data_IF_579219431509
#
_entry.id   IF_579219431509
#
_cell.length_a   1.000
_cell.length_b   1.000
_cell.length_c   1.000
_cell.angle_alpha   90.00
_cell.angle_beta   90.00
_cell.angle_gamma   90.00
#
_symmetry.space_group_name_H-M   'P 1'
#
loop_
_entity.id
_entity.type
_entity.pdbx_description
1 polymer ?
#
# COMPACT_ATOMS: atom_id res chain seq x y z
N UNK A 1 -24.99 -5.22 15.68
CA UNK A 1 -25.42 -5.21 14.37
C UNK A 1 -26.14 -5.72 13.81
N UNK A 2 -27.03 -6.51 13.49
CA UNK A 2 -27.70 -7.92 12.92
C UNK A 2 -26.90 -7.93 11.51
N UNK A 3 -26.75 -9.62 11.48
CA UNK A 3 -26.11 -10.00 10.34
C UNK A 3 -26.88 -9.52 8.35
N UNK A 4 -28.16 -9.08 8.29
CA UNK A 4 -29.08 -8.18 7.38
C UNK A 4 -28.41 -7.31 7.01
N UNK A 5 -28.35 -6.33 8.14
CA UNK A 5 -27.69 -5.14 8.24
C UNK A 5 -26.32 -5.08 7.24
N UNK A 6 -25.55 -5.89 8.02
CA UNK A 6 -24.05 -5.95 7.38
C UNK A 6 -23.65 -6.21 6.12
N UNK A 7 -24.88 -6.93 5.66
CA UNK A 7 -24.76 -7.91 4.40
C UNK A 7 -25.25 -6.43 3.34
N UNK A 8 -26.07 -5.52 3.76
CA UNK A 8 -26.38 -4.89 2.94
C UNK A 8 -25.80 -3.63 2.80
N UNK A 9 -24.90 -2.90 3.84
CA UNK A 9 -23.99 -2.17 3.62
C UNK A 9 -22.77 -2.79 2.87
N UNK A 10 -21.70 -3.92 3.02
CA UNK A 10 -21.63 -4.53 2.12
C UNK A 10 -21.71 -4.27 0.54
N UNK A 11 -22.69 -4.65 0.39
CA UNK A 11 -23.50 -4.79 -1.25
C UNK A 11 -23.21 -3.21 -1.20
N UNK A 12 -24.28 -2.07 -0.91
CA UNK A 12 -23.78 -1.36 -0.86
C UNK A 12 -22.46 -0.46 -1.43
N UNK A 13 -21.88 -0.60 -0.59
CA UNK A 13 -20.38 -0.53 -1.20
C UNK A 13 -19.49 -0.95 -1.95
N UNK A 14 -19.42 -2.44 -1.91
CA UNK A 14 -19.28 -2.49 -3.88
C UNK A 14 -19.93 -2.00 -4.43
N UNK A 15 -21.38 -1.90 -4.67
CA UNK A 15 -22.04 -1.03 -5.75
C UNK A 15 -21.55 0.14 -6.17
N UNK A 16 -20.99 0.95 -4.89
CA UNK A 16 -20.41 2.30 -4.77
C UNK A 16 -18.63 2.63 -5.21
N UNK A 17 -18.18 1.00 -5.87
CA UNK A 17 -16.89 0.85 -6.10
C UNK A 17 -15.69 0.55 -5.04
N UNK A 18 -16.24 -0.18 -4.15
CA UNK A 18 -14.95 -0.81 -3.22
C UNK A 18 -14.70 -1.53 -3.58
N UNK A 19 -12.92 -1.66 -4.05
CA UNK A 19 -12.64 -2.71 -4.68
C UNK A 19 -11.65 -3.96 -3.51
N UNK A 20 -12.83 -4.69 -3.35
CA UNK A 20 -12.19 -5.75 -2.39
C UNK A 20 -10.47 -6.31 -3.06
N UNK A 21 -9.55 -6.32 -1.60
CA UNK A 21 -8.27 -6.90 -1.59
C UNK A 21 -7.45 -5.23 -2.09
N UNK A 22 -7.94 -3.96 -2.27
CA UNK A 22 -7.28 -3.13 -2.67
C UNK A 22 -6.31 -2.46 -1.02
N UNK A 23 -5.09 -2.34 -1.34
CA UNK A 23 -4.20 -2.31 -0.34
C UNK A 23 -4.54 -0.97 0.91
N UNK A 24 -3.91 -1.59 2.04
CA UNK A 24 -4.31 -0.89 3.38
C UNK A 24 -3.83 0.54 2.98
N UNK A 25 -2.79 0.65 2.46
CA UNK A 25 -2.17 2.43 2.69
C UNK A 25 -1.81 2.47 0.88
N UNK A 26 -2.43 4.09 0.77
CA UNK A 26 -1.93 4.83 0.06
C UNK A 26 -1.03 5.66 0.11
N UNK A 27 0.48 6.16 -0.55
CA UNK A 27 0.73 7.48 -0.45
C UNK A 27 0.93 8.42 -1.92
N UNK A 28 0.11 9.35 -2.02
CA UNK A 28 0.44 9.98 -3.38
C UNK A 28 2.07 11.19 -3.24
N UNK A 29 2.90 10.92 -3.77
CA UNK A 29 4.13 11.77 -4.22
C UNK A 29 4.38 12.02 -5.31
N UNK A 30 5.97 12.95 -5.25
CA UNK A 30 6.55 13.34 -6.24
C UNK A 30 6.39 12.34 -7.60
N UNK A 31 6.50 10.91 -7.04
CA UNK A 31 7.18 10.02 -7.71
C UNK A 31 6.34 9.14 -8.32
N UNK A 32 4.76 9.49 -7.89
CA UNK A 32 3.92 8.89 -8.16
C UNK A 32 2.71 8.14 -7.21
N UNK A 33 2.09 7.60 -6.96
CA UNK A 33 1.08 6.59 -5.98
C UNK A 33 1.90 5.50 -5.36
N UNK A 34 2.41 5.63 -4.46
CA UNK A 34 3.07 4.21 -3.32
C UNK A 34 1.73 3.19 -2.90
N UNK A 35 1.88 2.10 -2.91
CA UNK A 35 1.00 1.07 -1.74
C UNK A 35 1.74 0.24 -1.61
N UNK A 36 0.66 0.15 0.13
CA UNK A 36 1.67 -1.06 0.88
C UNK A 36 0.37 -1.64 1.47
N UNK A 37 0.84 -3.16 1.29
CA UNK A 37 -0.30 -3.81 2.10
C UNK A 37 0.65 -4.04 3.47
N UNK A 38 -0.42 -3.75 4.57
CA UNK A 38 0.36 -3.96 5.95
C UNK A 38 0.35 -5.32 6.44
N UNK A 39 1.09 -6.06 6.93
CA UNK A 39 0.84 -7.86 7.53
C UNK A 39 1.37 -7.64 8.57
N UNK A 40 0.81 -8.47 9.40
CA UNK A 40 1.57 -8.77 11.41
C UNK A 40 2.43 -10.24 10.39
N UNK A 41 3.23 -10.15 11.01
CA UNK A 41 4.01 -11.41 11.11
C UNK A 41 3.32 -12.86 10.88
N UNK A 42 3.67 -13.64 10.46
CA UNK A 42 3.21 -14.88 9.96
C UNK A 42 1.99 -14.69 8.87
N UNK A 43 1.77 -13.53 8.82
CA UNK A 43 0.42 -13.33 7.90
C UNK A 43 0.93 -13.12 6.41
N UNK A 44 -0.04 -13.50 5.24
CA UNK A 44 0.10 -13.61 3.94
C UNK A 44 -1.32 -12.41 3.26
N UNK A 45 -1.03 -11.73 2.06
CA UNK A 45 -1.82 -11.69 1.25
C UNK A 45 -2.42 -12.39 0.78
N UNK A 46 -4.11 -12.31 0.87
CA UNK A 46 -5.26 -12.94 -0.07
C UNK A 46 -5.28 -13.01 -1.29
N UNK A 47 -6.24 -14.18 -1.92
CA UNK A 47 -5.94 -14.53 -3.62
C UNK A 47 -6.73 -12.80 -3.83
N UNK A 48 -7.48 -12.11 -3.39
CA UNK A 48 -7.96 -10.60 -3.84
C UNK A 48 -7.03 -9.84 -4.01
N UNK A 49 -6.24 -9.70 -2.82
CA UNK A 49 -5.37 -8.98 -2.52
C UNK A 49 -3.50 -8.86 -3.50
N UNK A 50 -3.41 -10.23 -3.59
CA UNK A 50 -2.44 -10.56 -4.54
C UNK A 50 -3.15 -10.16 -6.48
N UNK A 51 -4.12 -10.16 -6.46
CA UNK A 51 -4.73 -10.09 -7.99
C UNK A 51 -4.67 -8.46 -7.96
N UNK A 52 -5.44 -7.65 -6.52
CA UNK A 52 -4.85 -6.47 -7.23
C UNK A 52 -3.52 -5.46 -7.28
N UNK A 53 -2.64 -6.36 -6.19
CA UNK A 53 -1.33 -6.02 -6.41
C UNK A 53 -0.41 -6.88 -7.56
N UNK A 54 -0.82 -7.50 -8.60
CA UNK A 54 -0.41 -7.64 -9.48
C UNK A 54 -0.94 -6.93 -11.13
N UNK A 55 -2.35 -6.30 -10.66
CA UNK A 55 -2.62 -5.43 -11.68
C UNK A 55 -2.12 -3.88 -11.60
N UNK A 56 -2.15 -3.57 -9.85
CA UNK A 56 -1.10 -2.42 -9.41
C UNK A 56 0.42 -2.43 -10.40
N UNK A 57 0.78 -3.75 -9.73
CA UNK A 57 2.14 -4.04 -10.67
C UNK A 57 2.46 -3.80 -12.31
N UNK A 58 1.53 -4.34 -12.97
CA UNK A 58 1.50 -4.78 -14.29
C UNK A 58 1.03 -2.84 -14.72
N UNK A 59 0.43 -1.86 -14.05
CA UNK A 59 0.50 -0.90 -14.72
C UNK A 59 1.59 -0.20 -13.97
N UNK A 60 2.79 -0.32 -13.82
CA UNK A 60 3.83 0.02 -13.33
C UNK A 60 3.81 0.59 -11.66
N UNK A 61 2.72 0.85 -11.22
CA UNK A 61 2.53 1.32 -9.59
C UNK A 61 3.63 0.03 -8.54
N UNK A 62 4.18 1.17 -7.40
CA UNK A 62 4.75 0.82 -6.80
C UNK A 62 3.73 -0.14 -5.72
N UNK A 63 3.64 -1.05 -5.36
CA UNK A 63 3.14 -2.17 -4.64
C UNK A 63 3.62 -3.31 -3.29
N UNK A 64 3.86 -2.88 -1.85
CA UNK A 64 5.08 -3.99 -1.61
C UNK A 64 3.78 -4.60 -0.38
N UNK A 65 3.82 -5.68 -0.07
CA UNK A 65 3.39 -6.33 1.16
C UNK A 65 4.68 -6.43 2.19
N UNK A 66 3.97 -5.37 3.25
CA UNK A 66 5.06 -4.87 4.33
C UNK A 66 4.81 -5.60 6.16
N UNK A 67 5.63 -5.94 6.64
CA UNK A 67 5.35 -6.23 8.06
C UNK A 67 6.14 -5.38 9.01
N UNK A 68 6.94 -4.64 8.79
CA UNK A 68 8.00 -3.41 9.42
C UNK A 68 8.31 -2.31 9.32
N UNK A 69 8.73 -1.56 9.86
CA UNK A 69 8.99 -0.32 9.68
C UNK A 69 10.03 -0.18 8.25
N UNK A 70 11.00 -1.50 8.71
CA UNK A 70 11.96 -1.95 8.31
C UNK A 70 12.43 -2.23 6.40
N UNK A 71 11.29 -3.09 5.99
CA UNK A 71 10.14 -3.52 5.13
C UNK A 71 10.03 -2.13 4.36
N UNK A 72 9.54 -1.46 5.12
CA UNK A 72 9.36 0.13 4.25
C UNK A 72 10.04 0.89 3.78
N UNK A 73 11.30 0.87 4.74
CA UNK A 73 12.65 1.10 4.56
C UNK A 73 13.23 0.70 2.99
N UNK A 74 13.32 -0.55 3.39
CA UNK A 74 13.93 -0.95 2.07
C UNK A 74 13.50 -1.50 0.89
N UNK A 75 11.66 -1.21 0.76
CA UNK A 75 11.03 -1.00 -0.09
C UNK A 75 11.14 0.56 -1.14
N UNK A 76 11.05 1.19 0.11
CA UNK A 76 11.61 2.55 -0.48
C UNK A 76 13.06 3.40 -0.99
N UNK A 77 13.76 2.54 -0.73
CA UNK A 77 15.34 2.54 -0.93
C UNK A 77 15.13 1.75 -2.50
N UNK A 78 14.72 -0.07 -2.49
CA UNK A 78 14.53 -0.39 -3.85
C UNK A 78 13.76 0.53 -4.75
N UNK A 79 12.98 1.16 -4.74
CA UNK A 79 12.00 2.18 -5.66
C UNK A 79 13.07 3.30 -5.44
N UNK A 80 13.72 3.76 -5.05
CA UNK A 80 14.60 4.97 -5.22
C UNK A 80 13.72 6.31 -4.75
N UNK A 81 13.32 6.09 -3.29
CA UNK A 81 12.21 7.42 -2.99
C UNK A 81 13.18 7.93 -2.05
N UNK A 82 13.51 9.00 -1.48
CA UNK A 82 14.09 9.07 -0.67
C UNK A 82 13.73 9.99 0.32
N UNK A 83 14.07 9.71 1.62
CA UNK A 83 13.18 10.12 3.03
C UNK A 83 14.18 10.78 3.89
N UNK A 84 12.91 11.84 4.67
CA UNK A 84 14.54 12.73 5.75
C UNK A 84 15.46 12.04 6.59
N UNK A 85 15.22 10.29 6.47
CA UNK A 85 16.17 9.77 7.07
C UNK A 85 17.38 9.46 6.09
N UNK A 86 17.51 9.55 4.83
CA UNK A 86 18.54 9.44 3.96
C UNK A 86 18.65 10.69 3.24
N UNK A 87 18.41 11.72 3.60
CA UNK A 87 18.92 12.97 2.86
C UNK A 87 20.27 13.66 3.85
N UNK A 88 21.22 13.65 2.86
CA UNK A 88 22.66 13.97 3.78
C UNK A 88 22.04 15.21 4.57
N UNK A 89 22.62 15.10 6.08
CA UNK A 89 22.58 16.77 6.45
C UNK A 89 23.47 17.80 5.86
N UNK A 90 22.59 18.70 4.96
CA UNK A 90 22.94 19.85 3.95
C UNK A 90 24.60 20.00 4.58
N UNK A 91 25.59 19.89 4.19
CA UNK A 91 26.78 20.67 3.40
C UNK A 91 25.98 22.38 2.77
N UNK A 92 26.04 23.26 3.74
CA UNK A 92 25.77 24.42 3.34
C UNK A 92 26.55 25.07 2.56
N UNK A 93 26.42 24.54 1.40
CA UNK A 93 27.30 25.54 0.32
C UNK A 93 27.12 26.79 0.44
N UNK A 94 28.41 27.87 -0.35
CA UNK A 94 27.94 29.59 0.41
C UNK A 94 26.74 29.74 -0.76
#
# INVERSE_FOLDING_TARGET
MAGAAVARQIAKHKHLGMAVGFPDLVAFTFHGPLFFEVKAKGNYATPEQKFVHAELSRLGYRVAVVKSIEDVRAKLAEWGIPTKETEQQGEVFP
#
